data_IF_387636614576
#
_entry.id   IF_387636614576
#
_cell.length_a   1.000
_cell.length_b   1.000
_cell.length_c   1.000
_cell.angle_alpha   90.00
_cell.angle_beta   90.00
_cell.angle_gamma   90.00
#
_symmetry.space_group_name_H-M   'P 1'
#
loop_
_entity.id
_entity.type
_entity.pdbx_description
1 polymer ?
#
# COMPACT_ATOMS: atom_id res chain seq x y z
N UNK A 1 -11.40 8.64 37.15
CA UNK A 1 -10.83 9.05 35.43
C UNK A 1 -9.70 8.59 35.65
N UNK A 2 -9.64 8.24 34.08
CA UNK A 2 -8.08 7.76 33.54
C UNK A 2 -7.50 9.40 33.25
N UNK A 3 -6.35 9.10 33.81
CA UNK A 3 -5.50 10.07 33.20
C UNK A 3 -4.66 10.01 31.63
N UNK A 4 -4.67 10.92 30.78
CA UNK A 4 -4.38 10.98 29.45
C UNK A 4 -2.81 11.02 29.51
N UNK A 5 -2.08 10.20 28.87
CA UNK A 5 -0.20 10.29 29.34
C UNK A 5 -0.47 10.60 27.41
N UNK A 6 0.61 11.32 27.40
CA UNK A 6 1.13 11.63 26.26
C UNK A 6 2.69 10.76 25.89
N UNK A 7 2.74 10.31 24.46
CA UNK A 7 4.00 9.51 24.04
C UNK A 7 4.78 10.57 22.87
N UNK A 8 5.65 10.72 23.07
CA UNK A 8 6.43 11.55 21.64
C UNK A 8 7.58 11.17 21.46
N UNK A 9 7.67 10.40 19.90
CA UNK A 9 8.54 9.74 19.11
C UNK A 9 9.50 11.05 18.39
N UNK A 10 10.70 10.82 18.58
CA UNK A 10 11.97 11.45 18.40
C UNK A 10 12.11 11.52 16.95
N UNK A 11 12.89 12.41 15.96
CA UNK A 11 12.79 12.05 14.94
C UNK A 11 13.95 11.22 14.18
N UNK A 12 14.72 11.05 14.89
CA UNK A 12 15.74 9.61 14.87
C UNK A 12 15.26 8.36 14.68
N UNK A 13 13.99 8.33 14.96
CA UNK A 13 13.37 6.76 15.60
C UNK A 13 12.27 7.23 14.05
N UNK A 14 12.33 8.02 13.10
CA UNK A 14 11.27 7.93 12.60
C UNK A 14 11.47 6.97 11.14
N UNK A 15 10.38 6.24 11.03
CA UNK A 15 10.75 5.05 9.67
C UNK A 15 11.39 5.37 8.52
N UNK A 16 12.44 4.74 7.97
CA UNK A 16 12.87 4.55 6.83
C UNK A 16 12.33 4.09 5.57
N UNK A 17 11.53 3.26 5.61
CA UNK A 17 10.73 2.68 5.18
C UNK A 17 9.13 2.26 5.06
N UNK A 18 8.36 2.51 4.20
CA UNK A 18 7.43 1.89 3.42
C UNK A 18 7.30 0.54 4.03
N UNK A 19 6.38 0.09 5.10
CA UNK A 19 5.64 -1.51 4.71
C UNK A 19 4.89 -2.20 3.64
N UNK A 20 5.15 -3.15 3.16
CA UNK A 20 4.04 -3.47 1.86
C UNK A 20 3.35 -4.93 2.49
N UNK A 21 2.46 -4.54 2.86
CA UNK A 21 1.61 -5.68 3.59
C UNK A 21 1.25 -6.95 2.23
N UNK A 22 1.54 -6.78 1.11
CA UNK A 22 0.87 -7.80 0.07
C UNK A 22 2.16 -8.40 0.02
N UNK A 23 3.19 -8.44 0.33
CA UNK A 23 4.29 -9.27 0.76
C UNK A 23 4.08 -10.44 1.43
N UNK A 24 3.10 -10.66 2.42
CA UNK A 24 3.04 -11.36 4.16
C UNK A 24 1.52 -12.15 3.97
N UNK A 25 0.91 -11.66 2.42
CA UNK A 25 -0.44 -12.01 2.90
C UNK A 25 -0.15 -13.77 2.35
N UNK A 26 -1.15 -14.67 2.97
CA UNK A 26 -0.95 -15.90 2.62
C UNK A 26 -0.99 -16.58 1.43
N UNK A 27 -1.66 -15.18 0.60
CA UNK A 27 -2.35 -16.14 -1.02
C UNK A 27 -2.36 -14.27 -1.60
N UNK A 28 -1.76 -14.17 -2.84
CA UNK A 28 -1.63 -12.97 -3.81
C UNK A 28 -3.20 -12.53 -3.73
N UNK A 29 -3.51 -11.02 -3.59
CA UNK A 29 -4.26 -10.22 -3.86
C UNK A 29 -4.69 -10.44 -5.54
N UNK A 30 -5.57 -10.47 -5.80
CA UNK A 30 -6.64 -10.91 -6.93
C UNK A 30 -6.11 -9.30 -7.89
N UNK A 31 -5.96 -9.89 -9.24
CA UNK A 31 -5.49 -8.70 -10.57
C UNK A 31 -6.59 -7.69 -10.43
N UNK A 32 -5.92 -6.80 -10.38
CA UNK A 32 -6.50 -5.68 -10.61
C UNK A 32 -7.22 -5.64 -12.40
N UNK A 33 -8.79 -5.44 -12.82
CA UNK A 33 -9.02 -5.97 -13.99
C UNK A 33 -9.45 -4.20 -14.45
N UNK A 34 -9.21 -4.33 -16.09
CA UNK A 34 -9.40 -3.52 -16.98
C UNK A 34 -10.82 -3.60 -17.05
N UNK A 35 -11.52 -1.95 -17.16
CA UNK A 35 -13.03 -1.82 -16.70
C UNK A 35 -13.37 -1.71 -17.90
N UNK A 36 -13.07 -1.69 -19.37
CA UNK A 36 -13.70 -2.07 -20.06
C UNK A 36 -14.10 -3.75 -21.21
N UNK A 37 -12.80 -4.60 -20.77
CA UNK A 37 -12.75 -6.08 -21.23
C UNK A 37 -12.50 -6.54 -20.19
N UNK A 38 -12.69 -6.43 -18.83
CA UNK A 38 -12.62 -7.16 -17.50
C UNK A 38 -11.87 -8.46 -17.61
N UNK A 39 -10.70 -8.14 -17.90
CA UNK A 39 -9.56 -8.84 -17.97
C UNK A 39 -8.44 -8.42 -17.17
N UNK A 40 -7.24 -9.22 -16.47
CA UNK A 40 -6.21 -8.36 -16.00
C UNK A 40 -5.73 -7.39 -16.69
N UNK A 41 -5.70 -6.25 -16.18
CA UNK A 41 -4.74 -4.97 -16.95
C UNK A 41 -2.95 -5.55 -16.74
N UNK A 42 -2.05 -4.93 -17.86
CA UNK A 42 -1.02 -5.09 -18.00
C UNK A 42 -0.54 -3.60 -18.25
N UNK A 43 1.04 -3.62 -18.27
CA UNK A 43 1.86 -2.25 -18.11
C UNK A 43 0.77 -1.75 -19.32
N UNK A 44 0.56 -1.77 -20.56
CA UNK A 44 0.34 -0.77 -21.74
C UNK A 44 -0.57 -0.07 -20.91
N UNK A 45 -1.69 -1.01 -20.78
CA UNK A 45 -3.05 -0.66 -20.06
C UNK A 45 -2.63 0.85 -18.68
N UNK A 46 -1.39 1.10 -18.23
CA UNK A 46 -1.19 1.69 -17.07
C UNK A 46 -0.16 2.86 -17.62
N UNK A 47 0.28 2.55 -18.75
CA UNK A 47 1.16 3.55 -19.27
C UNK A 47 1.15 4.90 -19.28
N UNK A 48 -0.04 5.44 -19.74
CA UNK A 48 -0.86 6.13 -19.87
C UNK A 48 -0.99 7.34 -18.81
N UNK A 49 -1.21 6.58 -17.34
CA UNK A 49 -2.19 6.84 -16.13
C UNK A 49 -0.84 7.25 -15.34
N UNK A 50 0.49 6.86 -15.26
CA UNK A 50 1.10 6.94 -14.43
C UNK A 50 2.69 7.27 -15.09
N UNK A 51 3.28 8.13 -14.37
CA UNK A 51 4.74 8.55 -15.09
C UNK A 51 5.82 7.31 -14.89
#
# INVERSE_FOLDING_TARGET
MSDTVKHVLDETRLPEAWYNLAADLPEPPPPVLHPGTGQPVGPDDLAPLFP
#
